data_IF_730687915545
#
_entry.id   IF_730687915545
#
_cell.length_a   1.000
_cell.length_b   1.000
_cell.length_c   1.000
_cell.angle_alpha   90.00
_cell.angle_beta   90.00
_cell.angle_gamma   90.00
#
_symmetry.space_group_name_H-M   'P 1'
#
loop_
_entity.id
_entity.type
_entity.pdbx_description
1 polymer ?
#
# COMPACT_ATOMS: atom_id res chain seq x y z
N UNK A 1 -30.75 -4.18 1.93
CA UNK A 1 -30.26 -4.65 0.78
C UNK A 1 -29.80 -6.14 0.83
N UNK A 2 -30.56 -6.57 -0.64
CA UNK A 2 -29.91 -8.25 -1.01
C UNK A 2 -28.60 -8.06 -1.43
N UNK A 3 -27.34 -8.69 -1.08
CA UNK A 3 -26.52 -9.03 -0.74
C UNK A 3 -25.65 -9.25 -2.38
N UNK A 4 -26.40 -10.01 -2.75
CA UNK A 4 -26.27 -10.72 -3.73
C UNK A 4 -26.01 -9.11 -5.43
N UNK A 5 -26.96 -8.18 -5.02
CA UNK A 5 -27.10 -7.25 -5.73
C UNK A 5 -25.63 -6.24 -5.56
N UNK A 6 -25.26 -6.50 -4.76
CA UNK A 6 -23.94 -5.56 -4.05
C UNK A 6 -22.69 -5.87 -4.88
N UNK A 7 -22.16 -7.37 -5.02
CA UNK A 7 -21.30 -8.03 -5.99
C UNK A 7 -21.40 -7.46 -7.70
N UNK A 8 -22.67 -7.16 -8.23
CA UNK A 8 -22.92 -6.63 -9.69
C UNK A 8 -23.08 -5.44 -9.50
N UNK A 9 -22.49 -4.63 -8.75
CA UNK A 9 -22.68 -2.80 -8.80
C UNK A 9 -22.15 -2.82 -9.83
N UNK A 10 -22.82 -1.43 -10.70
CA UNK A 10 -22.32 -0.47 -11.42
C UNK A 10 -21.01 -0.24 -11.65
N UNK A 11 -20.31 -0.36 -10.32
CA UNK A 11 -18.65 0.32 -9.88
C UNK A 11 -18.31 -0.86 -10.22
N UNK A 12 -18.92 -2.25 -9.76
CA UNK A 12 -17.97 -3.36 -10.04
C UNK A 12 -17.79 -3.86 -11.62
N UNK A 13 -19.28 -3.74 -12.76
CA UNK A 13 -19.24 -3.86 -13.72
C UNK A 13 -18.10 -3.19 -14.56
N UNK A 14 -18.07 -1.73 -14.10
CA UNK A 14 -17.25 -0.52 -14.55
C UNK A 14 -15.58 -1.28 -14.40
N UNK A 15 -15.54 -1.05 -13.61
CA UNK A 15 -14.29 -1.08 -13.14
C UNK A 15 -13.90 -2.75 -13.98
N UNK A 16 -14.67 -4.03 -13.80
CA UNK A 16 -14.28 -5.28 -14.13
C UNK A 16 -13.70 -4.89 -15.90
N UNK A 17 -14.40 -4.32 -16.45
CA UNK A 17 -14.26 -3.66 -17.53
C UNK A 17 -12.55 -3.12 -18.43
N UNK A 18 -12.20 -2.39 -17.11
CA UNK A 18 -10.92 -2.19 -17.14
C UNK A 18 -9.65 -3.28 -16.62
N UNK A 19 -10.70 -3.99 -16.37
CA UNK A 19 -9.40 -5.21 -15.58
C UNK A 19 -9.29 -6.87 -16.49
N UNK A 20 -8.17 -6.45 -17.37
CA UNK A 20 -8.65 -7.59 -18.50
C UNK A 20 -7.38 -9.08 -17.94
N UNK A 21 -7.55 -9.31 -16.57
CA UNK A 21 -7.34 -10.62 -15.83
C UNK A 21 -8.78 -11.11 -15.51
N UNK A 22 -9.79 -10.26 -15.73
CA UNK A 22 -10.49 -11.04 -15.13
C UNK A 22 -11.49 -11.95 -15.68
N UNK A 23 -10.99 -11.76 -17.23
CA UNK A 23 -11.64 -12.91 -18.18
C UNK A 23 -10.86 -14.14 -18.46
N UNK A 24 -10.22 -14.43 -17.54
CA UNK A 24 -9.35 -15.70 -17.60
C UNK A 24 -9.70 -16.10 -16.13
N UNK A 25 -9.05 -15.32 -14.77
CA UNK A 25 -8.94 -15.68 -13.94
C UNK A 25 -9.69 -14.88 -12.69
N UNK A 26 -10.18 -15.82 -11.62
CA UNK A 26 -10.88 -15.38 -10.58
C UNK A 26 -9.62 -15.02 -9.43
N UNK A 27 -9.57 -13.65 -9.73
CA UNK A 27 -7.88 -12.94 -9.30
C UNK A 27 -8.63 -12.59 -7.64
N UNK A 28 -7.59 -13.35 -6.59
CA UNK A 28 -8.09 -12.68 -5.05
C UNK A 28 -6.62 -12.32 -4.50
N UNK A 29 -5.80 -11.91 -5.37
CA UNK A 29 -3.96 -12.11 -4.55
C UNK A 29 -3.73 -10.12 -5.26
N UNK A 30 -4.49 -9.11 -4.60
CA UNK A 30 -3.82 -7.81 -4.73
C UNK A 30 -3.18 -7.59 -3.63
N UNK A 31 -3.46 -8.17 -2.19
CA UNK A 31 -2.07 -7.76 -1.48
C UNK A 31 -1.11 -8.35 -1.88
N UNK A 32 -0.97 -9.25 -2.72
CA UNK A 32 0.54 -9.88 -2.78
C UNK A 32 0.99 -8.70 -4.30
N UNK A 33 0.51 -8.45 -5.28
CA UNK A 33 0.97 -7.91 -6.27
C UNK A 33 -0.61 -7.88 -7.42
N UNK A 34 -0.84 -6.67 -8.04
CA UNK A 34 -2.37 -6.48 -8.43
C UNK A 34 -1.89 -6.72 -9.95
N UNK A 35 -2.63 -6.97 -10.65
CA UNK A 35 -2.45 -7.25 -12.02
C UNK A 35 -2.79 -5.77 -12.39
N UNK A 36 -2.03 -5.56 -13.69
CA UNK A 36 -2.21 -4.12 -13.99
C UNK A 36 -3.60 -3.86 -14.77
N UNK A 37 -4.52 -2.89 -14.76
CA UNK A 37 -5.60 -2.48 -15.55
C UNK A 37 -5.01 -2.07 -16.75
N UNK A 38 -6.08 -2.48 -17.88
CA UNK A 38 -5.89 -1.98 -19.35
C UNK A 38 -5.29 -0.90 -19.53
N UNK A 39 -5.88 0.42 -18.34
CA UNK A 39 -5.35 1.97 -18.56
C UNK A 39 -4.00 1.90 -18.28
N UNK A 40 -3.91 1.13 -17.41
CA UNK A 40 -2.44 1.49 -16.92
C UNK A 40 -1.31 0.55 -18.64
N UNK A 41 -1.65 -0.57 -18.92
CA UNK A 41 -0.73 -1.35 -19.84
C UNK A 41 -0.88 -0.56 -21.04
N UNK A 42 -1.74 -0.11 -21.27
CA UNK A 42 -1.67 0.86 -22.46
C UNK A 42 -1.08 1.98 -22.60
N UNK A 43 -0.72 2.92 -21.80
CA UNK A 43 -0.22 4.15 -21.49
C UNK A 43 1.58 3.33 -21.46
N UNK A 44 1.82 2.68 -20.94
CA UNK A 44 2.97 1.75 -20.19
C UNK A 44 3.51 1.79 -21.66
N UNK A 45 2.80 0.76 -22.63
CA UNK A 45 3.17 0.13 -23.98
C UNK A 45 3.27 1.75 -24.97
N UNK A 46 2.53 2.42 -24.69
CA UNK A 46 2.58 3.85 -25.37
C UNK A 46 4.07 4.25 -25.21
N UNK A 47 4.45 4.49 -23.77
CA UNK A 47 5.56 5.19 -23.74
C UNK A 47 6.87 4.55 -24.42
N UNK A 48 7.00 3.15 -23.96
CA UNK A 48 7.50 1.92 -24.56
C UNK A 48 7.85 1.98 -26.54
N UNK A 49 6.24 2.28 -26.98
CA UNK A 49 6.96 2.53 -28.60
C UNK A 49 7.73 4.18 -28.53
N UNK A 50 7.17 4.86 -27.98
CA UNK A 50 7.77 6.31 -28.28
C UNK A 50 9.01 6.07 -27.86
N UNK A 51 9.51 6.28 -26.48
CA UNK A 51 10.94 5.82 -26.46
C UNK A 51 11.95 5.13 -27.06
N UNK A 52 11.10 4.29 -28.13
CA UNK A 52 11.89 3.36 -28.83
C UNK A 52 11.91 3.98 -30.41
N UNK A 53 11.14 4.96 -30.02
CA UNK A 53 11.30 5.56 -32.00
C UNK A 53 11.58 6.89 -31.68
N UNK A 54 11.52 7.75 -30.87
CA UNK A 54 11.80 9.16 -31.08
C UNK A 54 12.78 9.34 -29.58
N UNK A 55 13.03 8.56 -28.76
CA UNK A 55 14.54 9.03 -27.98
C UNK A 55 13.95 9.60 -26.64
N UNK A 56 14.22 10.48 -26.47
CA UNK A 56 14.30 11.23 -25.67
C UNK A 56 13.63 12.95 -25.87
N UNK A 57 13.26 13.22 -27.50
CA UNK A 57 12.31 14.14 -28.06
C UNK A 57 11.42 14.12 -27.10
N UNK A 58 10.79 13.38 -26.53
CA UNK A 58 9.31 13.51 -25.83
C UNK A 58 9.65 13.42 -24.22
N UNK A 59 10.67 13.92 -23.67
CA UNK A 59 10.73 13.72 -22.11
C UNK A 59 10.02 14.88 -21.70
N UNK A 60 10.06 16.09 -22.12
CA UNK A 60 9.24 17.09 -21.37
C UNK A 60 7.86 16.46 -21.46
N UNK A 61 7.46 15.79 -22.40
CA UNK A 61 5.87 15.25 -21.88
C UNK A 61 5.25 14.51 -21.09
N UNK A 62 6.72 13.32 -20.96
CA UNK A 62 6.77 12.22 -19.78
C UNK A 62 6.90 12.82 -17.95
N UNK A 63 7.62 14.25 -18.11
CA UNK A 63 8.15 14.13 -17.25
C UNK A 63 6.67 15.03 -16.49
N UNK A 64 5.67 15.51 -17.72
CA UNK A 64 4.55 16.16 -17.03
C UNK A 64 3.43 15.33 -16.42
N UNK A 65 3.52 13.81 -17.69
CA UNK A 65 2.53 13.14 -16.93
C UNK A 65 2.83 12.51 -15.55
N UNK A 66 3.95 12.39 -15.40
CA UNK A 66 4.98 12.14 -14.01
C UNK A 66 4.51 12.83 -12.73
N UNK A 67 4.25 14.29 -12.97
CA UNK A 67 4.10 15.84 -11.93
C UNK A 67 2.46 15.17 -12.13
N UNK A 68 1.87 14.42 -13.49
CA UNK A 68 0.59 14.58 -13.21
C UNK A 68 0.22 13.70 -11.83
N UNK A 69 1.04 12.45 -11.99
CA UNK A 69 0.91 11.54 -11.12
C UNK A 69 0.86 11.55 -9.59
N UNK A 70 2.13 12.64 -9.79
CA UNK A 70 2.16 13.09 -7.87
C UNK A 70 1.32 13.92 -7.74
N UNK A 71 0.35 15.22 -8.53
CA UNK A 71 -0.42 15.19 -8.20
C UNK A 71 -2.06 14.71 -8.04
N UNK A 72 -1.94 13.70 -9.04
CA UNK A 72 -3.20 12.61 -8.47
C UNK A 72 -2.86 12.11 -6.57
N UNK A 73 -1.63 11.50 -6.70
CA UNK A 73 -1.55 11.00 -5.27
C UNK A 73 -1.56 12.34 -4.31
N UNK A 74 -1.14 13.05 -4.68
CA UNK A 74 -1.63 14.34 -3.60
C UNK A 74 -2.88 14.24 -3.33
N UNK A 75 -3.73 14.71 -4.20
CA UNK A 75 -5.12 14.90 -3.99
C UNK A 75 -5.84 13.78 -2.98
N UNK A 76 -5.88 12.36 -3.47
CA UNK A 76 -5.56 11.08 -3.12
C UNK A 76 -5.88 11.33 -1.85
N UNK A 77 -4.44 11.98 -1.18
CA UNK A 77 -3.73 12.02 0.26
C UNK A 77 -4.69 13.24 1.19
N UNK A 78 -5.23 14.25 0.07
CA UNK A 78 -5.81 15.25 0.87
C UNK A 78 -4.64 16.37 1.07
N UNK A 79 -3.90 16.44 0.35
CA UNK A 79 -2.78 17.12 0.68
C UNK A 79 -2.00 17.93 -0.57
N UNK A 80 -1.30 18.93 -0.39
CA UNK A 80 -0.04 19.32 -1.58
C UNK A 80 0.72 18.45 -2.26
N UNK A 81 0.86 18.62 -3.95
CA UNK A 81 2.14 17.87 -4.35
C UNK A 81 3.57 17.88 -3.70
N UNK A 82 3.87 19.35 -3.21
CA UNK A 82 5.00 19.46 -2.32
C UNK A 82 5.36 18.54 -1.31
N UNK A 83 4.64 18.11 -0.90
CA UNK A 83 4.63 16.80 -0.03
C UNK A 83 4.98 15.36 -0.14
N UNK A 84 4.75 14.67 -1.56
CA UNK A 84 4.82 14.15 -2.02
C UNK A 84 6.27 13.63 -2.82
N UNK A 85 6.80 13.13 -2.92
CA UNK A 85 8.11 11.98 -3.25
C UNK A 85 7.53 10.58 -3.83
N UNK A 86 8.05 10.64 -5.24
CA UNK A 86 7.54 9.45 -6.00
C UNK A 86 8.83 8.48 -6.16
N UNK A 87 8.79 7.67 -5.37
CA UNK A 87 9.69 6.41 -4.57
C UNK A 87 9.39 5.01 -5.55
N UNK A 88 10.36 3.92 -5.72
CA UNK A 88 10.61 2.74 -6.13
C UNK A 88 9.81 1.61 -5.78
N UNK A 89 9.55 2.13 -4.31
CA UNK A 89 8.78 0.87 -3.73
C UNK A 89 8.75 2.08 -2.05
N UNK A 90 7.78 0.98 -1.14
CA UNK A 90 7.59 0.73 0.06
C UNK A 90 8.48 1.30 0.92
N UNK A 91 9.76 0.34 0.50
CA UNK A 91 11.01 0.09 1.27
C UNK A 91 11.65 1.07 1.47
N UNK A 92 11.36 1.63 0.53
CA UNK A 92 12.29 3.04 -0.25
C UNK A 92 12.11 4.15 0.53
N UNK A 93 10.44 4.77 0.74
CA UNK A 93 10.22 5.87 1.95
C UNK A 93 10.15 5.34 3.27
N UNK A 94 10.43 4.10 3.40
CA UNK A 94 10.58 4.23 4.91
C UNK A 94 11.86 4.11 5.15
N UNK A 95 12.96 3.89 4.07
CA UNK A 95 14.51 4.12 4.09
C UNK A 95 14.87 5.46 4.43
N UNK A 96 14.02 6.38 4.00
CA UNK A 96 13.77 8.13 3.65
C UNK A 96 13.62 8.48 5.46
N UNK A 97 13.21 7.85 5.63
CA UNK A 97 13.03 7.88 7.30
C UNK A 97 13.66 7.53 8.06
N UNK A 98 14.05 6.51 7.98
CA UNK A 98 15.07 5.43 8.91
C UNK A 98 16.19 6.49 8.69
N UNK A 99 17.01 6.68 7.60
CA UNK A 99 18.81 7.38 7.51
C UNK A 99 18.65 8.41 7.31
N UNK A 100 17.27 8.96 7.05
CA UNK A 100 17.36 10.68 7.18
C UNK A 100 17.13 11.54 8.75
N UNK A 101 16.59 10.62 9.31
CA UNK A 101 16.23 11.28 11.14
C UNK A 101 17.43 11.53 11.73
N UNK A 102 17.10 12.41 12.18
CA UNK A 102 18.80 12.57 12.76
C UNK A 102 18.68 12.24 14.58
N UNK A 103 19.02 10.73 14.23
CA UNK A 103 18.93 9.79 15.58
C UNK A 103 20.12 10.67 16.46
N UNK A 104 19.97 10.24 17.58
CA UNK A 104 20.89 10.19 18.48
C UNK A 104 21.29 8.39 19.76
N UNK A 105 22.45 8.02 19.95
CA UNK A 105 22.58 7.12 20.45
C UNK A 105 21.73 6.76 21.57
N UNK A 106 20.93 5.81 21.71
CA UNK A 106 20.35 5.37 22.96
C UNK A 106 18.31 6.14 22.67
N UNK A 107 18.73 6.49 21.39
CA UNK A 107 16.98 6.91 21.07
C UNK A 107 16.52 5.97 20.31
N UNK A 108 15.03 5.31 20.90
CA UNK A 108 14.50 4.23 20.13
C UNK A 108 12.91 4.92 19.09
N UNK A 109 12.84 3.40 18.51
CA UNK A 109 11.34 3.31 17.62
C UNK A 109 10.48 2.07 18.52
N UNK A 110 9.45 2.07 18.15
CA UNK A 110 8.74 1.38 18.54
C UNK A 110 7.75 1.00 16.43
N UNK A 111 7.62 -1.06 17.39
CA UNK A 111 7.08 -1.44 15.93
C UNK A 111 6.61 -2.63 16.04
N UNK A 112 5.74 -3.28 15.65
CA UNK A 112 4.99 -4.86 16.02
C UNK A 112 5.46 -6.16 15.32
N UNK A 113 5.44 -6.91 15.91
CA UNK A 113 5.70 -8.12 15.44
C UNK A 113 5.62 -8.87 14.67
N UNK A 114 4.68 -8.34 14.08
CA UNK A 114 3.86 -9.13 13.02
C UNK A 114 3.73 -7.90 11.39
N UNK A 115 4.65 -7.07 11.63
CA UNK A 115 4.65 -6.05 10.42
C UNK A 115 5.63 -7.04 9.44
N UNK A 116 5.21 -6.44 8.48
CA UNK A 116 6.01 -6.85 7.07
C UNK A 116 7.79 -6.53 6.72
N UNK A 117 8.63 -7.23 6.40
CA UNK A 117 9.76 -7.01 6.60
C UNK A 117 10.44 -6.21 5.96
N UNK A 118 9.37 -4.90 5.19
CA UNK A 118 10.12 -3.28 4.69
C UNK A 118 9.85 -2.64 5.94
N UNK A 119 9.09 -3.03 6.73
CA UNK A 119 9.25 -2.05 7.80
C UNK A 119 9.98 -2.70 9.14
N UNK A 120 10.78 -3.63 8.98
CA UNK A 120 11.41 -4.03 10.19
C UNK A 120 12.29 -3.43 10.05
N UNK A 121 13.25 -4.52 8.74
CA UNK A 121 14.46 -4.27 8.45
C UNK A 121 15.28 -3.12 8.58
N UNK A 122 14.58 -1.86 7.61
CA UNK A 122 15.59 -0.63 7.99
C UNK A 122 15.99 0.29 9.60
N UNK A 123 15.09 -0.43 10.30
CA UNK A 123 15.29 0.07 11.90
C UNK A 123 16.39 -0.84 12.33
N UNK A 124 16.21 -2.31 12.29
CA UNK A 124 16.97 -3.07 12.77
C UNK A 124 18.44 -2.91 12.10
N UNK A 125 18.57 -1.84 11.05
CA UNK A 125 19.98 -1.36 10.30
C UNK A 125 19.92 -0.43 11.27
N UNK A 126 19.47 0.63 11.76
CA UNK A 126 20.13 1.58 13.12
C UNK A 126 20.86 1.07 14.25
N UNK A 127 21.01 0.00 14.27
CA UNK A 127 21.67 -0.80 15.34
C UNK A 127 23.01 -0.46 15.89
N UNK A 128 23.85 -0.29 15.11
CA UNK A 128 25.45 0.71 14.94
C UNK A 128 25.68 2.16 15.44
N UNK A 129 24.27 2.64 14.97
CA UNK A 129 23.96 4.20 15.23
C UNK A 129 23.52 4.06 16.83
N UNK A 130 23.37 3.28 17.50
CA UNK A 130 22.98 2.83 19.06
C UNK A 130 21.51 3.02 19.19
N UNK A 131 20.59 2.93 17.61
CA UNK A 131 18.93 3.47 18.06
C UNK A 131 18.39 2.07 18.70
N UNK A 132 17.51 2.08 19.82
CA UNK A 132 16.82 0.76 20.16
C UNK A 132 15.33 0.31 18.96
N UNK A 133 15.45 -1.11 18.68
CA UNK A 133 13.95 -0.99 18.18
C UNK A 133 13.49 -1.59 19.28
N UNK A 134 12.26 -1.21 19.54
CA UNK A 134 11.42 -2.08 20.54
C UNK A 134 10.38 -2.88 19.89
N UNK A 135 9.97 -3.78 19.93
CA UNK A 135 8.72 -4.96 19.12
C UNK A 135 7.88 -4.53 20.32
N UNK A 136 6.72 -4.28 19.85
CA UNK A 136 5.29 -4.43 20.71
C UNK A 136 4.54 -5.75 19.76
N UNK A 137 4.91 -7.26 21.02
CA UNK A 137 3.94 -8.42 20.85
C UNK A 137 2.77 -8.51 19.82
N UNK A 138 2.13 -8.65 18.77
CA UNK A 138 1.14 -8.93 18.44
C UNK A 138 0.13 -10.28 18.96
N UNK A 139 -0.07 -10.68 19.68
CA UNK A 139 -0.47 -11.91 20.42
C UNK A 139 -2.32 -12.46 19.31
N UNK A 140 -2.82 -11.66 19.16
CA UNK A 140 -4.14 -11.41 18.69
C UNK A 140 -4.00 -10.75 17.53
N UNK A 141 -5.60 -10.46 16.69
CA UNK A 141 -5.82 -10.20 15.25
C UNK A 141 -5.87 -8.41 15.68
N UNK A 142 -6.40 -8.02 16.44
CA UNK A 142 -6.41 -6.61 16.95
C UNK A 142 -4.86 -6.07 17.94
N UNK A 143 -4.52 -5.26 17.17
CA UNK A 143 -3.50 -3.81 17.89
C UNK A 143 -3.77 -3.15 19.15
N UNK A 144 -3.09 -3.66 20.43
CA UNK A 144 -3.45 -2.90 21.48
C UNK A 144 -2.59 -1.40 21.53
N UNK A 145 -3.27 -0.26 21.16
CA UNK A 145 -3.03 0.61 21.34
C UNK A 145 -2.26 1.45 22.48
N UNK A 146 -2.54 0.91 23.36
CA UNK A 146 -2.22 1.28 24.65
C UNK A 146 -1.05 0.52 25.16
N UNK A 147 -0.45 -0.60 24.50
CA UNK A 147 0.63 -1.67 24.65
C UNK A 147 1.59 -0.73 23.63
N UNK A 148 1.03 -0.55 23.01
CA UNK A 148 2.11 0.39 21.92
C UNK A 148 2.99 1.95 22.93
N UNK A 149 1.77 2.73 23.39
CA UNK A 149 2.08 3.27 24.58
C UNK A 149 2.90 3.37 25.36
N UNK A 150 2.71 2.12 26.07
CA UNK A 150 3.46 1.51 26.94
C UNK A 150 4.81 1.20 27.03
N UNK A 151 4.88 1.02 25.79
CA UNK A 151 6.28 0.53 25.26
C UNK A 151 7.39 1.69 25.03
N UNK A 152 6.56 3.10 25.16
CA UNK A 152 7.13 4.34 24.79
C UNK A 152 7.64 4.80 25.80
N UNK A 153 9.17 5.99 25.98
CA UNK A 153 9.63 6.33 27.26
C UNK A 153 10.22 7.61 26.68
N UNK A 154 10.85 8.76 27.39
CA UNK A 154 11.59 9.92 27.09
C UNK A 154 12.24 9.40 25.57
N UNK A 155 12.61 8.31 25.03
CA UNK A 155 13.63 8.63 24.08
C UNK A 155 12.70 7.61 22.77
N UNK A 156 12.10 7.72 23.10
CA UNK A 156 11.18 7.40 22.01
C UNK A 156 10.91 8.23 21.10
N UNK A 157 11.45 8.07 19.85
CA UNK A 157 11.26 8.94 18.33
C UNK A 157 10.27 8.85 17.55
N UNK A 158 9.62 7.87 17.28
CA UNK A 158 9.09 7.40 16.06
C UNK A 158 8.25 5.83 16.56
N UNK A 159 7.08 6.19 16.07
CA UNK A 159 6.33 4.69 16.25
C UNK A 159 6.28 4.35 14.49
N UNK A 160 6.18 3.54 14.55
CA UNK A 160 6.38 2.66 12.64
C UNK A 160 5.20 1.65 12.62
N UNK A 161 4.18 1.42 11.87
CA UNK A 161 2.99 0.65 12.18
C UNK A 161 2.44 0.48 10.51
N UNK A 162 2.11 -0.50 10.22
CA UNK A 162 1.01 -0.54 8.78
C UNK A 162 -0.39 -0.65 9.16
N UNK A 163 -1.03 0.01 8.36
CA UNK A 163 -2.09 0.67 8.35
C UNK A 163 -3.39 -0.47 8.49
N UNK A 164 -3.08 -1.33 7.35
CA UNK A 164 -3.53 -2.82 7.35
C UNK A 164 -2.22 -4.03 7.47
N UNK A 165 -3.17 -5.01 8.26
CA UNK A 165 -1.90 -5.88 8.41
C UNK A 165 -1.87 -7.05 7.36
N UNK A 166 -0.92 -7.43 6.50
CA UNK A 166 -0.87 -7.62 5.14
C UNK A 166 -1.10 -9.40 5.45
N UNK A 167 -1.06 -9.91 6.86
CA UNK A 167 -2.00 -11.26 7.30
C UNK A 167 -2.78 -11.65 7.87
N UNK A 168 -3.40 -10.40 8.44
CA UNK A 168 -4.28 -10.44 9.26
C UNK A 168 -6.05 -10.18 8.66
N UNK A 169 -5.57 -8.86 8.19
CA UNK A 169 -6.45 -8.06 7.45
C UNK A 169 -6.95 -6.96 8.39
N UNK A 170 -6.09 -6.60 9.75
CA UNK A 170 -6.79 -5.86 10.19
C UNK A 170 -6.68 -4.06 10.19
N UNK A 171 -7.32 -3.28 9.98
CA UNK A 171 -7.16 -1.98 9.62
C UNK A 171 -6.91 -1.39 10.91
N UNK A 172 -6.03 -0.53 11.26
CA UNK A 172 -6.32 0.01 12.37
C UNK A 172 -6.65 1.60 12.29
N UNK A 173 -7.40 1.88 13.54
CA UNK A 173 -7.65 3.19 13.76
C UNK A 173 -6.59 3.85 14.33
N UNK A 174 -6.61 4.97 13.14
CA UNK A 174 -5.05 5.83 13.39
C UNK A 174 -5.23 7.32 14.33
N UNK A 175 -6.22 7.39 14.30
CA UNK A 175 -6.51 8.83 15.21
C UNK A 175 -6.46 9.02 16.61
N UNK A 176 -6.56 8.05 17.32
CA UNK A 176 -6.09 7.51 18.71
C UNK A 176 -4.68 8.04 19.08
N UNK A 177 -3.83 6.65 18.34
CA UNK A 177 -2.44 6.66 18.01
C UNK A 177 -1.83 7.93 18.10
N UNK A 178 -2.05 8.22 16.45
CA UNK A 178 -1.33 9.55 16.55
C UNK A 178 -1.73 10.68 17.19
N UNK A 179 -2.61 10.70 18.02
CA UNK A 179 -2.75 12.04 18.60
C UNK A 179 -2.07 11.89 20.31
N UNK A 180 -2.08 10.89 20.82
CA UNK A 180 -1.19 10.03 21.43
C UNK A 180 0.18 10.38 21.64
N UNK A 181 0.48 9.80 20.62
CA UNK A 181 2.09 9.68 19.99
C UNK A 181 2.34 11.43 19.81
N UNK A 182 1.31 11.55 19.47
CA UNK A 182 1.87 13.51 19.60
C UNK A 182 1.86 14.48 20.41
N UNK A 183 1.01 13.93 21.51
CA UNK A 183 0.90 14.38 23.20
C UNK A 183 2.38 14.38 23.53
N UNK A 184 3.02 12.58 23.64
CA UNK A 184 4.46 12.55 23.59
C UNK A 184 5.35 13.28 22.95
N UNK A 185 5.76 13.87 22.26
CA UNK A 185 5.90 14.49 21.02
C UNK A 185 7.19 13.27 19.64
N UNK A 186 6.08 11.96 20.25
CA UNK A 186 6.47 11.12 19.11
C UNK A 186 5.98 11.14 18.16
N UNK A 187 6.76 11.08 16.41
CA UNK A 187 6.85 11.52 15.00
C UNK A 187 6.04 9.41 14.95
N UNK A 188 4.63 9.59 13.78
CA UNK A 188 4.15 8.15 13.33
C UNK A 188 4.69 8.16 12.23
N UNK A 189 5.03 7.20 11.04
CA UNK A 189 5.52 6.42 9.93
C UNK A 189 4.14 5.34 9.77
N UNK A 190 3.70 5.34 9.02
CA UNK A 190 2.52 4.68 7.82
C UNK A 190 3.06 3.80 7.49
N UNK A 191 3.10 2.75 7.26
CA UNK A 191 3.29 1.73 6.17
C UNK A 191 1.82 1.92 5.47
N UNK A 192 1.33 2.46 4.55
CA UNK A 192 -0.17 2.42 4.06
C UNK A 192 -0.63 1.41 2.74
N UNK A 193 1.03 0.85 2.02
CA UNK A 193 0.94 0.30 1.10
C UNK A 193 -0.54 -0.96 1.16
N UNK A 194 -1.10 -1.42 2.07
CA UNK A 194 -2.44 -1.85 1.91
C UNK A 194 -3.52 -1.70 2.43
N UNK A 195 -3.53 -0.23 2.31
CA UNK A 195 -4.79 0.89 2.54
C UNK A 195 -5.11 1.23 1.43
N UNK A 196 -3.99 2.52 1.01
CA UNK A 196 -4.24 3.16 -0.13
C UNK A 196 -4.62 2.08 -1.55
N UNK A 197 -5.32 3.03 -2.28
CA UNK A 197 -6.20 2.53 -3.46
C UNK A 197 -7.06 2.07 -3.07
N UNK A 198 -7.52 1.65 -1.79
CA UNK A 198 -9.14 1.32 -1.36
C UNK A 198 -9.86 2.37 -0.01
N UNK A 199 -8.95 2.51 1.29
CA UNK A 199 -9.69 3.64 1.74
C UNK A 199 -9.05 4.75 1.49
N UNK A 200 -10.59 5.83 2.31
CA UNK A 200 -9.34 7.01 2.05
C UNK A 200 -9.06 7.02 2.85
N UNK A 201 -7.80 7.86 3.03
CA UNK A 201 -6.88 8.94 3.82
C UNK A 201 -6.81 10.52 3.65
N UNK A 202 -6.90 10.96 4.34
CA UNK A 202 -6.87 12.35 4.69
C UNK A 202 -5.52 12.84 5.82
N UNK A 203 -3.92 12.55 4.97
CA UNK A 203 -3.02 12.70 5.60
C UNK A 203 -3.02 14.09 6.81
N UNK A 204 -3.50 15.07 5.90
CA UNK A 204 -3.64 16.56 6.91
C UNK A 204 -4.73 16.52 8.10
N UNK A 205 -6.11 15.93 7.73
CA UNK A 205 -6.95 15.73 8.66
C UNK A 205 -6.73 15.06 10.07
N UNK A 206 -5.70 13.67 9.91
CA UNK A 206 -5.29 12.83 10.36
C UNK A 206 -3.73 13.25 10.83
N UNK A 207 -3.22 14.41 10.47
CA UNK A 207 -1.89 14.71 10.87
C UNK A 207 -0.68 13.61 11.07
N UNK A 208 -0.82 12.97 10.00
CA UNK A 208 0.24 11.81 10.29
C UNK A 208 1.32 12.35 9.67
N UNK A 209 2.86 12.12 10.01
CA UNK A 209 4.31 12.36 9.80
C UNK A 209 4.51 11.99 8.49
N UNK A 210 4.81 10.80 8.27
CA UNK A 210 5.10 10.22 7.10
C UNK A 210 4.21 9.22 6.54
N UNK A 211 3.95 8.76 5.39
CA UNK A 211 3.59 7.72 4.69
C UNK A 211 4.17 7.45 3.57
N UNK A 212 4.12 5.84 3.59
CA UNK A 212 5.11 5.46 2.78
C UNK A 212 4.01 3.98 1.87
N UNK A 213 3.88 4.18 0.23
CA UNK A 213 3.60 2.90 0.04
C UNK A 213 3.49 2.75 -1.60
N UNK A 214 3.75 1.25 -2.19
CA UNK A 214 4.29 0.93 -3.69
C UNK A 214 2.91 1.28 -4.25
N UNK A 215 2.92 1.37 -5.42
CA UNK A 215 1.84 0.97 -6.27
C UNK A 215 1.09 0.09 -7.12
N UNK A 216 1.84 -1.14 -6.39
CA UNK A 216 2.01 -2.38 -7.01
C UNK A 216 0.78 -3.31 -6.57
N UNK A 217 -0.26 -2.79 -5.43
CA UNK A 217 -0.82 -3.68 -4.46
C UNK A 217 -2.60 -2.88 -5.24
N UNK A 218 -3.37 -2.67 -4.01
CA UNK A 218 -4.71 -1.65 -3.98
C UNK A 218 -4.44 -0.74 -4.92
N UNK A 219 -3.45 0.41 -5.39
CA UNK A 219 -3.29 0.86 -6.31
C UNK A 219 -3.12 0.70 -7.81
N UNK A 220 -3.10 -0.77 -8.36
CA UNK A 220 -3.80 -1.43 -9.27
C UNK A 220 -2.28 -0.67 -10.83
N UNK A 221 -1.22 -0.04 -10.00
CA UNK A 221 0.19 0.40 -10.74
C UNK A 221 0.97 -0.67 -10.70
N UNK A 222 2.11 -0.57 -11.75
CA UNK A 222 2.86 -1.70 -11.67
C UNK A 222 4.22 -1.30 -10.30
N UNK A 223 5.23 -2.69 -10.05
CA UNK A 223 6.39 -2.90 -9.39
C UNK A 223 6.71 -1.22 -9.56
N UNK A 224 7.74 -1.03 -8.84
CA UNK A 224 8.59 0.16 -9.41
C UNK A 224 8.36 1.42 -8.70
N UNK A 225 7.37 1.98 -8.96
CA UNK A 225 6.22 2.95 -8.73
C UNK A 225 5.40 3.03 -7.61
N UNK A 226 5.83 3.96 -6.25
CA UNK A 226 5.34 4.37 -5.25
C UNK A 226 5.08 5.80 -5.18
N UNK A 227 4.69 5.83 -3.39
CA UNK A 227 4.67 7.20 -2.76
C UNK A 227 4.97 7.37 -1.82
N UNK A 228 5.59 8.58 -1.49
CA UNK A 228 6.22 8.59 -0.32
C UNK A 228 5.72 10.17 0.13
N UNK A 229 5.02 10.57 1.32
CA UNK A 229 4.65 11.76 1.92
C UNK A 229 5.21 11.81 3.36
N UNK A 230 5.85 13.35 3.45
CA UNK A 230 5.94 13.94 4.39
C UNK A 230 5.69 14.71 4.59
N UNK A 231 5.17 15.27 6.31
CA UNK A 231 4.40 16.16 6.60
C UNK A 231 5.52 17.47 6.38
N UNK A 232 4.55 18.79 6.09
CA UNK A 232 5.20 20.01 5.94
C UNK A 232 6.69 20.24 6.62
N UNK A 233 6.16 20.48 7.93
CA UNK A 233 6.88 20.76 8.77
C UNK A 233 8.12 19.91 9.39
N UNK A 234 8.05 18.77 8.54
CA UNK A 234 9.59 17.94 8.43
C UNK A 234 10.32 17.90 7.13
N UNK A 235 10.11 18.92 6.73
CA UNK A 235 10.72 18.41 5.40
C UNK A 235 12.37 18.68 5.56
N UNK A 236 12.65 19.89 6.67
CA UNK A 236 14.14 20.25 7.22
C UNK A 236 14.81 19.06 8.53
N UNK A 237 13.34 18.67 8.77
CA UNK A 237 13.71 17.43 9.83
C UNK A 237 14.66 16.31 9.25
N UNK A 238 14.25 15.83 8.04
CA UNK A 238 15.03 14.72 7.36
C UNK A 238 16.17 14.95 6.18
N UNK A 239 17.19 14.34 6.61
CA UNK A 239 18.16 14.54 5.87
C UNK A 239 17.76 13.82 4.55
N UNK A 240 18.12 14.18 2.94
CA UNK A 240 18.05 13.48 1.96
C UNK A 240 19.39 12.54 1.58
N UNK A 241 19.11 11.09 1.76
CA UNK A 241 20.38 10.33 1.97
C UNK A 241 20.74 9.59 0.62
N UNK A 242 19.69 9.71 -0.35
CA UNK A 242 19.86 9.12 -1.72
C UNK A 242 20.17 10.27 -2.48
N UNK A 243 20.97 11.29 -2.48
CA UNK A 243 20.83 12.19 -3.03
C UNK A 243 21.09 12.72 -4.70
N UNK A 244 20.98 12.87 -5.37
CA UNK A 244 21.54 13.21 -7.07
C UNK A 244 21.14 14.27 -7.80
N UNK A 245 21.63 14.51 -9.28
CA UNK A 245 21.17 15.39 -9.95
C UNK A 245 19.74 16.16 -9.30
N UNK A 246 19.10 15.20 -9.67
CA UNK A 246 17.33 15.63 -9.18
C UNK A 246 17.02 16.26 -7.76
N UNK A 247 17.90 16.43 -6.85
CA UNK A 247 17.82 16.59 -5.65
C UNK A 247 17.94 18.45 -5.44
N UNK A 248 18.23 18.91 -6.29
CA UNK A 248 18.78 20.15 -6.36
C UNK A 248 17.63 21.20 -6.73
N UNK A 249 18.13 22.20 -6.29
CA UNK A 249 16.62 23.69 -6.61
C UNK A 249 16.57 23.83 -8.59
N UNK A 250 17.89 23.70 -9.07
CA UNK A 250 18.44 23.62 -10.62
C UNK A 250 18.91 22.54 -10.68
N UNK A 251 18.42 21.63 -11.40
CA UNK A 251 18.77 19.94 -11.53
C UNK A 251 19.37 20.13 -12.99
N UNK A 252 18.88 21.01 -14.10
CA UNK A 252 19.29 21.28 -15.33
C UNK A 252 20.79 22.02 -15.58
N UNK A 253 21.07 22.85 -14.23
CA UNK A 253 22.07 23.94 -13.94
C UNK A 253 23.49 22.73 -14.09
N UNK A 254 24.08 22.12 -15.16
CA UNK A 254 25.24 21.28 -15.29
C UNK A 254 26.40 21.95 -15.09
N UNK A 255 26.42 23.35 -15.45
CA UNK A 255 27.66 23.95 -15.31
C UNK A 255 28.20 24.40 -13.84
N UNK A 256 27.13 24.24 -13.40
CA UNK A 256 26.90 25.31 -11.49
C UNK A 256 26.66 24.07 -10.42
N UNK A 257 27.98 23.37 -10.15
CA UNK A 257 27.50 22.30 -9.02
C UNK A 257 27.10 22.69 -7.55
N UNK A 258 26.37 23.35 -7.14
CA UNK A 258 25.79 23.86 -6.25
C UNK A 258 25.02 22.90 -4.66
N UNK A 259 25.56 22.69 -4.05
CA UNK A 259 24.17 22.11 -3.19
C UNK A 259 23.01 22.92 -2.23
N UNK A 260 21.94 22.76 -3.37
CA UNK A 260 20.63 23.62 -2.69
C UNK A 260 19.71 22.85 -3.04
N UNK A 261 19.27 21.81 -1.63
CA UNK A 261 18.04 21.09 -1.98
C UNK A 261 16.64 21.64 -1.99
N UNK A 262 15.94 20.99 -3.24
CA UNK A 262 14.45 20.96 -3.35
C UNK A 262 13.49 21.63 -2.11
N UNK A 263 13.11 23.09 -2.08
CA UNK A 263 12.23 23.13 -0.97
C UNK A 263 10.89 22.21 -0.61
N UNK A 264 10.86 20.98 -1.11
CA UNK A 264 9.82 20.11 -1.56
C UNK A 264 10.15 18.44 -1.30
N UNK A 265 8.76 17.66 -1.53
CA UNK A 265 9.23 16.54 -0.81
C UNK A 265 10.37 15.95 -2.46
N UNK A 266 10.36 16.43 -3.50
CA UNK A 266 11.02 16.20 -4.49
C UNK A 266 12.47 15.97 -4.12
N UNK A 267 13.07 16.79 -3.30
CA UNK A 267 14.50 16.52 -2.54
C UNK A 267 14.63 15.02 -2.67
N UNK A 268 14.03 14.30 -2.40
CA UNK A 268 14.35 13.04 -2.43
C UNK A 268 14.45 12.08 -3.31
N UNK A 269 14.06 12.51 -4.43
CA UNK A 269 14.76 11.76 -5.63
C UNK A 269 15.58 11.76 -6.28
N UNK A 270 16.63 11.40 -6.12
CA UNK A 270 18.30 11.50 -6.40
C UNK A 270 18.10 11.62 -7.86
N UNK A 271 17.59 11.15 -8.39
CA UNK A 271 18.05 10.44 -10.08
C UNK A 271 16.60 10.49 -10.96
N UNK A 272 17.19 9.92 -12.12
CA UNK A 272 16.22 9.64 -13.16
C UNK A 272 15.39 8.70 -12.70
N UNK A 273 13.70 9.00 -12.68
CA UNK A 273 12.74 8.22 -12.20
C UNK A 273 12.53 7.38 -13.32
N UNK A 274 11.86 6.30 -12.72
CA UNK A 274 10.90 5.04 -13.64
C UNK A 274 9.64 5.72 -14.22
N UNK A 275 10.24 6.52 -15.08
CA UNK A 275 9.26 7.29 -15.88
C UNK A 275 7.90 6.22 -16.29
N UNK A 276 8.27 5.06 -17.16
CA UNK A 276 7.08 4.32 -17.55
C UNK A 276 6.34 3.33 -16.26
N UNK A 277 6.96 3.39 -15.34
CA UNK A 277 5.99 2.66 -14.39
C UNK A 277 4.96 3.70 -13.40
N UNK A 278 5.66 5.33 -13.58
CA UNK A 278 5.42 6.02 -12.52
C UNK A 278 3.80 6.80 -13.65
N UNK A 279 3.94 6.58 -15.04
CA UNK A 279 2.96 7.16 -16.02
C UNK A 279 2.00 5.84 -15.71
N UNK A 280 2.49 4.48 -15.94
CA UNK A 280 1.20 3.47 -15.43
C UNK A 280 0.62 3.83 -14.03
N UNK A 281 1.35 3.73 -13.05
CA UNK A 281 0.56 4.44 -11.65
C UNK A 281 -0.17 5.51 -12.13
N UNK A 282 0.24 6.73 -12.39
CA UNK A 282 -0.92 7.70 -12.49
C UNK A 282 -2.07 7.28 -13.14
N UNK A 283 -1.96 6.46 -14.40
CA UNK A 283 -3.58 5.68 -14.86
C UNK A 283 -4.54 5.18 -14.14
N UNK A 284 -3.76 4.46 -13.14
CA UNK A 284 -4.34 3.70 -12.40
C UNK A 284 -5.07 4.33 -11.19
N UNK A 285 -4.21 5.69 -10.85
CA UNK A 285 -4.79 6.35 -9.62
C UNK A 285 -5.89 7.45 -10.20
N UNK A 286 -5.74 7.92 -11.63
CA UNK A 286 -6.58 8.33 -12.79
C UNK A 286 -8.09 7.28 -12.29
N UNK A 287 -8.14 5.94 -12.35
CA UNK A 287 -9.07 5.40 -12.89
C UNK A 287 -9.90 5.04 -11.52
N UNK A 288 -8.87 5.14 -10.12
CA UNK A 288 -9.39 4.88 -8.70
C UNK A 288 -10.10 6.17 -8.84
N UNK A 289 -9.78 7.20 -8.66
CA UNK A 289 -10.13 8.54 -8.47
C UNK A 289 -11.55 8.63 -9.27
N UNK A 290 -12.00 8.16 -10.89
CA UNK A 290 -12.84 8.22 -11.61
C UNK A 290 -13.94 7.02 -10.68
N UNK A 291 -14.03 6.33 -10.22
CA UNK A 291 -14.34 5.11 -9.20
C UNK A 291 -15.45 5.84 -8.38
N UNK A 292 -14.83 7.28 -7.85
CA UNK A 292 -15.08 8.11 -6.92
C UNK A 292 -13.89 7.67 -5.15
N UNK A 293 -12.66 7.03 -5.30
CA UNK A 293 -11.73 7.38 -4.43
C UNK A 293 -11.47 8.86 -4.06
N UNK A 294 -11.85 9.19 -2.87
CA UNK A 294 -10.67 10.37 -2.61
C UNK A 294 -10.18 10.03 -1.49
N UNK A 295 -9.58 11.29 -0.73
CA UNK A 295 -8.86 11.46 0.39
C UNK A 295 -10.22 10.96 1.60
N UNK A 296 -11.62 11.16 1.50
CA UNK A 296 -12.65 11.32 2.58
C UNK A 296 -13.20 10.34 1.91
N UNK A 297 -14.03 9.54 0.91
CA UNK A 297 -14.34 8.68 0.53
C UNK A 297 -13.88 7.74 -0.41
N UNK A 298 -14.38 6.58 -0.37
CA UNK A 298 -14.35 5.43 -1.31
C UNK A 298 -15.57 4.74 -1.41
N UNK A 299 -16.54 4.49 -2.64
CA UNK A 299 -17.40 3.48 -2.73
C UNK A 299 -16.56 2.05 -2.83
N UNK A 300 -15.44 2.09 -3.25
CA UNK A 300 -14.19 0.80 -4.08
C UNK A 300 -14.39 0.53 -2.68
N UNK A 301 -13.89 0.76 -1.07
CA UNK A 301 -14.25 -0.16 -0.04
C UNK A 301 -15.14 -0.48 0.65
N UNK A 302 -16.23 0.27 0.29
CA UNK A 302 -17.44 -0.61 0.59
C UNK A 302 -17.97 -2.05 -0.71
N UNK A 303 -18.05 -1.42 -1.71
CA UNK A 303 -17.68 -2.75 -2.26
C UNK A 303 -16.93 -4.01 -2.54
N UNK A 304 -15.75 -3.36 -2.20
CA UNK A 304 -14.28 -4.82 -1.49
C UNK A 304 -14.80 -5.55 0.23
N UNK A 305 -15.40 -4.24 1.11
CA UNK A 305 -16.03 -4.72 2.37
C UNK A 305 -17.09 -5.64 2.09
N UNK A 306 -18.12 -5.34 0.91
CA UNK A 306 -19.38 -5.82 0.89
C UNK A 306 -18.98 -7.46 0.50
N UNK A 307 -17.98 -7.38 -0.22
CA UNK A 307 -17.88 -8.84 -1.25
C UNK A 307 -16.66 -9.71 -0.09
N UNK A 308 -16.07 -8.99 0.72
CA UNK A 308 -15.50 -10.15 2.42
C UNK A 308 -16.44 -10.32 2.68
N UNK A 309 -17.45 -10.20 3.35
CA UNK A 309 -18.53 -10.30 4.04
C UNK A 309 -19.48 -11.24 3.48
N UNK A 310 -19.80 -11.59 1.96
CA UNK A 310 -20.06 -12.54 1.60
C UNK A 310 -19.41 -14.46 1.17
N UNK A 311 -18.25 -13.11 1.02
CA UNK A 311 -16.88 -14.72 1.27
C UNK A 311 -16.53 -15.17 2.65
N UNK A 312 -17.04 -14.38 3.47
CA UNK A 312 -16.63 -14.80 4.92
C UNK A 312 -17.41 -16.13 5.23
N UNK A 313 -18.90 -15.74 5.59
CA UNK A 313 -19.96 -16.33 5.36
C UNK A 313 -19.76 -18.09 4.41
N UNK A 314 -19.65 -17.58 3.39
CA UNK A 314 -19.16 -18.46 2.43
C UNK A 314 -18.25 -19.82 2.57
N UNK A 315 -17.08 -19.23 2.80
CA UNK A 315 -16.04 -19.96 3.61
C UNK A 315 -16.06 -20.44 4.87
N UNK A 316 -17.04 -20.41 5.76
CA UNK A 316 -17.34 -20.74 6.74
C UNK A 316 -18.49 -21.87 6.85
N UNK A 317 -18.79 -21.82 6.16
CA UNK A 317 -20.06 -23.01 5.08
C UNK A 317 -19.28 -24.57 4.41
N UNK A 318 -18.27 -23.81 4.05
CA UNK A 318 -17.02 -25.11 4.04
C UNK A 318 -16.72 -25.46 4.73
N UNK A 319 -16.29 -24.84 5.80
CA UNK A 319 -16.00 -25.52 6.68
C UNK A 319 -14.08 -24.88 7.20
N UNK A 320 -14.29 -23.49 6.66
CA UNK A 320 -13.07 -22.74 6.85
C UNK A 320 -12.78 -21.89 8.07
N UNK A 321 -11.47 -22.04 9.01
CA UNK A 321 -11.63 -21.46 10.01
C UNK A 321 -11.06 -19.59 9.94
N UNK A 322 -12.00 -18.79 10.20
CA UNK A 322 -11.26 -17.31 9.57
C UNK A 322 -10.11 -16.98 10.71
N UNK A 323 -9.74 -15.93 9.82
CA UNK A 323 -8.53 -15.44 10.88
C UNK A 323 -7.97 -13.81 10.76
N UNK A 324 -8.90 -13.17 11.36
CA UNK A 324 -9.15 -11.55 10.97
C UNK A 324 -9.83 -10.91 11.84
N UNK A 325 -10.28 -9.68 11.78
CA UNK A 325 -10.97 -8.81 12.86
C UNK A 325 -12.63 -8.89 12.15
N UNK A 326 -13.86 -9.30 13.15
CA UNK A 326 -14.67 -9.53 13.22
C UNK A 326 -15.90 -7.99 13.05
N UNK A 327 -15.50 -7.26 13.20
CA UNK A 327 -16.01 -5.90 13.18
C UNK A 327 -15.75 -5.30 11.77
N UNK A 328 -16.45 -5.18 11.01
CA UNK A 328 -16.17 -4.14 9.86
C UNK A 328 -15.93 -3.41 9.88
N UNK A 329 -16.01 -2.53 11.40
CA UNK A 329 -14.96 -0.94 11.10
C UNK A 329 -13.55 -1.47 10.87
N UNK A 330 -12.97 -2.92 11.85
CA UNK A 330 -11.27 -2.95 11.27
C UNK A 330 -11.01 -4.14 10.62
N UNK A 331 -11.90 -4.74 9.70
CA UNK A 331 -12.20 -4.94 8.48
C UNK A 331 -11.44 -4.60 7.28
N UNK A 332 -10.66 -4.93 6.45
CA UNK A 332 -10.07 -4.42 5.46
C UNK A 332 -10.11 -5.68 3.88
N UNK A 333 -9.58 -5.44 2.67
CA UNK A 333 -9.91 -6.09 1.58
C UNK A 333 -9.51 -7.39 1.50
N UNK A 334 -8.43 -7.95 2.62
CA UNK A 334 -7.50 -9.16 3.11
C UNK A 334 -8.55 -10.15 4.05
N UNK A 335 -8.38 -11.31 3.80
CA UNK A 335 -9.09 -12.22 4.67
C UNK A 335 -8.42 -13.43 4.18
N UNK A 336 -8.00 -13.70 5.82
CA UNK A 336 -7.26 -15.21 6.20
C UNK A 336 -8.05 -16.05 6.69
N UNK A 337 -7.41 -17.43 6.61
CA UNK A 337 -8.48 -18.24 6.69
C UNK A 337 -7.43 -19.85 6.77
N UNK A 338 -7.94 -20.88 7.39
CA UNK A 338 -7.93 -22.24 7.27
C UNK A 338 -8.27 -23.27 7.19
N UNK A 339 -8.23 -24.31 6.23
CA UNK A 339 -8.90 -25.55 6.39
C UNK A 339 -7.80 -26.67 7.44
N UNK A 340 -8.20 -26.45 8.93
CA UNK A 340 -7.92 -27.37 9.70
C UNK A 340 -7.76 -29.01 9.02
N UNK A 341 -5.85 -29.40 9.37
CA UNK A 341 -5.50 -30.68 8.76
C UNK A 341 -5.48 -30.81 7.47
N UNK A 342 -5.81 -29.52 6.78
CA UNK A 342 -5.20 -29.95 5.30
C UNK A 342 -3.90 -29.16 5.27
N UNK A 343 -3.57 -29.65 3.67
CA UNK A 343 -2.05 -29.00 3.48
C UNK A 343 -2.36 -28.14 2.45
N UNK A 344 -2.48 -26.83 3.23
CA UNK A 344 -2.50 -25.34 2.72
C UNK A 344 -1.68 -24.75 1.26
N UNK A 345 -0.58 -25.72 0.92
CA UNK A 345 0.32 -25.52 0.38
C UNK A 345 -0.44 -26.17 -1.01
N UNK A 346 -0.80 -27.68 -0.96
CA UNK A 346 -1.54 -28.05 -1.78
C UNK A 346 -3.08 -27.85 -2.27
N UNK A 347 -3.96 -27.54 -1.67
CA UNK A 347 -4.75 -26.81 -1.61
C UNK A 347 -4.69 -24.99 -2.66
N UNK A 348 -4.01 -24.34 -2.28
CA UNK A 348 -3.45 -23.05 -2.99
C UNK A 348 -3.21 -23.77 -4.62
N UNK A 349 -2.10 -24.68 -4.92
CA UNK A 349 -2.16 -24.90 -6.07
C UNK A 349 -2.96 -25.52 -6.91
N UNK A 350 -3.84 -26.28 -6.34
CA UNK A 350 -5.29 -27.01 -6.42
C UNK A 350 -6.31 -25.41 -7.16
N UNK A 351 -6.39 -24.55 -6.30
CA UNK A 351 -6.61 -23.24 -6.72
C UNK A 351 -6.08 -22.73 -8.17
N UNK A 352 -4.85 -22.60 -8.24
CA UNK A 352 -3.80 -21.88 -9.40
C UNK A 352 -4.25 -23.07 -10.55
N UNK A 353 -4.20 -23.81 -10.38
CA UNK A 353 -4.77 -25.19 -11.47
C UNK A 353 -6.38 -24.91 -12.11
N UNK A 354 -6.81 -24.31 -11.30
CA UNK A 354 -8.28 -24.13 -11.89
C UNK A 354 -8.50 -22.77 -11.88
N UNK A 355 -7.53 -21.43 -11.98
CA UNK A 355 -7.23 -20.54 -12.78
C UNK A 355 -7.91 -19.65 -11.86
N UNK A 356 -7.93 -19.83 -9.99
CA UNK A 356 -8.15 -19.08 -9.42
C UNK A 356 -7.12 -18.53 -8.30
N UNK A 357 -6.60 -17.47 -8.53
CA UNK A 357 -5.33 -17.12 -7.29
C UNK A 357 -5.05 -16.44 -6.36
N UNK A 358 -4.50 -16.95 -5.68
CA UNK A 358 -4.34 -16.58 -4.04
C UNK A 358 -3.40 -16.91 -3.33
N UNK A 359 -3.00 -16.54 -2.41
CA UNK A 359 -1.70 -16.51 -1.53
C UNK A 359 -1.81 -17.49 -0.61
N UNK A 360 -1.17 -18.03 0.29
CA UNK A 360 -0.28 -18.49 1.48
C UNK A 360 0.19 -17.80 2.10
N UNK A 361 -0.20 -17.12 3.26
CA UNK A 361 0.85 -15.97 4.13
C UNK A 361 0.70 -16.23 5.57
N UNK A 362 1.93 -16.16 6.61
CA UNK A 362 1.55 -16.61 8.18
C UNK A 362 1.05 -18.35 8.01
N UNK A 363 1.38 -19.12 7.24
CA UNK A 363 0.36 -20.65 7.44
C UNK A 363 -0.80 -20.57 7.28
N UNK A 364 -1.75 -19.51 6.31
CA UNK A 364 -3.02 -19.91 6.22
C UNK A 364 -2.76 -19.07 4.76
N UNK A 365 -4.10 -19.67 4.53
CA UNK A 365 -4.98 -19.57 2.90
C UNK A 365 -5.16 -17.53 3.04
N UNK A 366 -5.09 -16.90 1.85
CA UNK A 366 -5.39 -15.24 1.70
C UNK A 366 -5.74 -15.18 0.70
N UNK A 367 -7.18 -14.53 0.49
CA UNK A 367 -7.70 -14.01 -0.26
C UNK A 367 -7.55 -12.25 -0.22
N UNK A 368 -7.70 -11.84 -1.23
CA UNK A 368 -7.82 -9.98 -0.85
C UNK A 368 -8.59 -9.59 -2.61
N UNK A 369 -9.74 -10.07 -2.75
CA UNK A 369 -10.44 -9.32 -4.30
C UNK A 369 -10.39 -8.20 -3.80
N UNK A 370 -10.22 -7.31 -4.96
CA UNK A 370 -10.52 -5.95 -5.58
C UNK A 370 -12.14 -5.47 -5.98
N UNK A 371 -12.35 -4.71 -6.29
CA UNK A 371 -13.55 -3.98 -6.07
C UNK A 371 -14.63 -4.75 -7.28
N UNK A 372 -13.81 -4.98 -8.31
CA UNK A 372 -14.08 -5.70 -9.56
C UNK A 372 -14.80 -7.37 -9.57
N UNK A 373 -14.40 -7.82 -8.43
CA UNK A 373 -14.62 -9.04 -7.85
C UNK A 373 -16.19 -9.42 -8.09
N UNK A 374 -16.63 -10.52 -8.99
CA UNK A 374 -17.55 -10.53 -8.52
C UNK A 374 -18.47 -12.01 -8.11
N UNK A 375 -19.59 -12.43 -8.10
CA UNK A 375 -20.31 -13.48 -7.52
C UNK A 375 -19.57 -14.83 -8.37
N UNK A 376 -19.39 -14.84 -9.86
CA UNK A 376 -18.57 -15.74 -10.26
C UNK A 376 -17.29 -16.23 -10.08
N UNK A 377 -16.22 -14.80 -9.47
CA UNK A 377 -15.32 -15.16 -8.89
C UNK A 377 -15.57 -15.74 -7.91
N UNK A 378 -16.19 -15.70 -7.44
CA UNK A 378 -16.60 -16.37 -5.42
C UNK A 378 -17.06 -17.50 -5.75
N UNK A 379 -17.89 -17.93 -6.82
CA UNK A 379 -18.15 -19.38 -6.82
C UNK A 379 -17.47 -20.24 -7.56
N UNK A 380 -16.55 -19.77 -8.35
CA UNK A 380 -15.45 -20.38 -9.10
C UNK A 380 -14.34 -20.52 -7.61
N UNK A 381 -14.37 -20.04 -6.54
CA UNK A 381 -13.12 -20.28 -5.39
C UNK A 381 -13.93 -21.42 -4.71
N UNK A 382 -15.27 -21.33 -4.51
CA UNK A 382 -16.32 -21.85 -3.57
C UNK A 382 -16.27 -23.47 -4.38
N UNK A 383 -16.29 -23.51 -5.35
CA UNK A 383 -16.61 -24.65 -5.97
C UNK A 383 -15.01 -26.01 -5.85
N UNK A 384 -14.00 -24.82 -6.48
CA UNK A 384 -12.49 -25.15 -6.26
C UNK A 384 -11.64 -26.21 -4.66
N UNK A 385 -12.37 -25.02 -3.83
CA UNK A 385 -12.18 -25.57 -2.62
C UNK A 385 -13.14 -26.47 -1.58
N UNK A 386 -14.55 -26.84 -2.35
CA UNK A 386 -15.22 -27.92 -1.91
C UNK A 386 -14.45 -29.21 -2.24
N UNK A 387 -13.74 -29.24 -3.41
CA UNK A 387 -13.33 -30.62 -4.14
C UNK A 387 -11.58 -30.45 -3.68
N UNK A 388 -11.41 -29.80 -2.38
CA UNK A 388 -10.09 -30.02 -1.93
C UNK A 388 -9.67 -31.48 -1.50
N UNK A 389 -10.59 -32.02 -0.95
CA UNK A 389 -10.75 -33.48 -0.44
C UNK A 389 -10.47 -34.57 -1.51
N UNK A 390 -10.67 -34.18 -2.42
CA UNK A 390 -11.30 -35.30 -3.89
C UNK A 390 -9.89 -35.38 -4.94
N UNK A 391 -8.79 -34.72 -4.45
CA UNK A 391 -7.41 -34.33 -5.12
C UNK A 391 -6.13 -34.85 -4.70
#
# INVERSE_FOLDING_TARGET
MNVANTMNSELAQTMRECMPIAEQFAYFDHAAVAPLSGRAASVMATWLQQASEQGDALWPQWAGEVENTRNLAAELLGTSSQQIALVPNTSMGINIVAHGFPWNSGDNIITLSNEFPANQYPWMNLRDQGVEVRVVEVKNVAVDIQQILDTCDARTRLITVSWVSFCTGYRMQLEDLIAAAHARGILVLLDAIQGIGVFPLDVEQLDVDFVAADGHKWMLGPEGAGIFYLKKSHLDLLRPVMVGWNSVKRPFDFDQINWQPRPTATRFEGGSNNMVGLIGLGASLSLLKELGLTSKASPIAEQILDYIAVARTALVDLGAELFGPEDRAYQSGILSFDFPGEDLSRVRQLCMDNRVVLSCRAGRLRISPHAYNNQDDLDRLLNVLSDRNKA
#
